data_IF_847316569224
#
_entry.id   IF_847316569224
#
_cell.length_a   1.000
_cell.length_b   1.000
_cell.length_c   1.000
_cell.angle_alpha   90.00
_cell.angle_beta   90.00
_cell.angle_gamma   90.00
#
_symmetry.space_group_name_H-M   'P 1'
#
loop_
_entity.id
_entity.type
_entity.pdbx_description
1 polymer ?
#
# COMPACT_ATOMS: atom_id res chain seq x y z
N UNK A 1 -6.35 -39.84 39.68
CA UNK A 1 -5.75 -38.81 38.41
C UNK A 1 -6.96 -37.27 39.02
N UNK A 2 -5.96 -36.41 39.72
CA UNK A 2 -6.57 -35.05 39.88
C UNK A 2 -6.52 -34.01 39.28
N UNK A 3 -7.90 -33.93 38.31
CA UNK A 3 -7.62 -32.72 37.66
C UNK A 3 -8.02 -31.48 38.23
N UNK A 4 -6.88 -30.66 38.41
CA UNK A 4 -7.53 -29.50 39.57
C UNK A 4 -8.36 -28.06 38.45
N UNK A 5 -9.48 -28.27 39.40
CA UNK A 5 -10.55 -27.44 39.01
C UNK A 5 -10.36 -25.67 39.08
N UNK A 6 -9.06 -25.48 39.68
CA UNK A 6 -8.70 -24.19 39.71
C UNK A 6 -7.97 -23.76 38.52
N UNK A 7 -7.02 -24.72 37.74
CA UNK A 7 -6.59 -24.31 36.40
C UNK A 7 -7.71 -24.23 35.14
N UNK A 8 -8.98 -24.88 35.38
CA UNK A 8 -10.07 -24.57 34.08
C UNK A 8 -10.70 -23.01 34.83
N UNK A 9 -10.85 -23.23 36.07
CA UNK A 9 -11.90 -22.12 36.34
C UNK A 9 -10.75 -20.14 36.00
N UNK A 10 -9.99 -20.23 36.13
CA UNK A 10 -8.52 -19.53 36.37
C UNK A 10 -8.85 -18.73 34.66
N UNK A 11 -8.37 -20.34 33.78
CA UNK A 11 -8.73 -20.52 32.24
C UNK A 11 -10.17 -19.68 31.66
N UNK A 12 -11.02 -19.85 32.46
CA UNK A 12 -12.29 -19.21 31.98
C UNK A 12 -12.62 -17.84 32.39
N UNK A 13 -12.60 -17.55 33.67
CA UNK A 13 -12.07 -16.44 33.76
C UNK A 13 -11.33 -15.21 33.33
N UNK A 14 -10.06 -15.85 33.01
CA UNK A 14 -9.46 -15.13 31.90
C UNK A 14 -9.91 -14.71 30.58
N UNK A 15 -10.63 -15.89 30.20
CA UNK A 15 -11.33 -15.61 28.60
C UNK A 15 -12.48 -14.83 29.26
N UNK A 16 -13.40 -14.95 29.97
CA UNK A 16 -14.39 -13.85 30.19
C UNK A 16 -13.82 -12.64 30.29
N UNK A 17 -13.45 -12.25 31.35
CA UNK A 17 -12.04 -11.08 31.83
C UNK A 17 -11.68 -10.56 30.02
N UNK A 18 -10.66 -11.12 29.23
CA UNK A 18 -10.46 -10.65 28.12
C UNK A 18 -11.53 -10.30 26.62
N UNK A 19 -12.62 -11.33 26.74
CA UNK A 19 -13.15 -10.56 25.91
C UNK A 19 -14.58 -9.86 26.32
N UNK A 20 -14.34 -9.27 28.16
CA UNK A 20 -15.22 -8.36 28.50
C UNK A 20 -14.74 -6.88 28.17
N UNK A 21 -13.17 -6.39 28.63
CA UNK A 21 -12.30 -6.03 27.92
C UNK A 21 -12.20 -5.04 26.64
N UNK A 22 -13.16 -5.99 25.63
CA UNK A 22 -13.62 -5.43 24.36
C UNK A 22 -14.48 -4.56 23.97
N UNK A 23 -15.42 -5.15 25.10
CA UNK A 23 -16.54 -3.94 25.48
C UNK A 23 -16.39 -2.54 26.01
N UNK A 24 -15.01 -2.62 27.28
CA UNK A 24 -14.96 -1.88 27.29
C UNK A 24 -14.25 -1.03 26.73
N UNK A 25 -13.21 -0.93 25.64
CA UNK A 25 -12.68 0.05 24.89
C UNK A 25 -13.75 0.45 24.24
N UNK A 26 -13.48 2.31 24.78
CA UNK A 26 -14.32 3.01 24.28
C UNK A 26 -13.73 3.50 23.38
N UNK A 27 -14.60 4.44 22.32
CA UNK A 27 -13.96 5.25 21.15
C UNK A 27 -13.02 6.32 21.32
N UNK A 28 -13.02 6.58 22.66
CA UNK A 28 -11.75 7.75 23.25
C UNK A 28 -10.40 7.33 23.06
N UNK A 29 -10.36 5.86 24.26
CA UNK A 29 -9.40 5.13 24.51
C UNK A 29 -8.88 4.36 23.61
N UNK A 30 -9.76 3.38 22.40
CA UNK A 30 -9.47 3.73 21.28
C UNK A 30 -8.55 4.36 20.40
N UNK A 31 -9.32 5.75 19.85
CA UNK A 31 -8.41 6.70 19.28
C UNK A 31 -7.04 7.10 19.88
N UNK A 32 -6.94 7.71 20.94
CA UNK A 32 -6.04 7.76 21.84
C UNK A 32 -4.67 6.77 21.82
N UNK A 33 -5.23 5.47 21.86
CA UNK A 33 -3.88 4.57 21.69
C UNK A 33 -3.30 4.57 20.42
N UNK A 34 -4.48 4.68 19.35
CA UNK A 34 -3.93 4.32 17.90
C UNK A 34 -3.09 5.46 17.54
N UNK A 35 -3.95 6.90 17.99
CA UNK A 35 -2.87 7.85 17.73
C UNK A 35 -1.49 8.21 17.85
N UNK A 36 -1.38 7.58 20.00
CA UNK A 36 -0.10 7.60 20.48
C UNK A 36 0.77 6.59 19.35
N UNK A 37 0.58 5.63 18.92
CA UNK A 37 1.74 4.74 18.24
C UNK A 37 1.84 5.03 17.01
N UNK A 38 0.97 6.11 16.57
CA UNK A 38 0.98 6.98 14.55
C UNK A 38 0.53 6.21 14.17
N UNK A 39 -0.33 5.26 14.13
CA UNK A 39 -1.35 4.65 13.57
C UNK A 39 -1.95 4.78 12.41
N UNK A 40 -1.41 5.19 11.91
CA UNK A 40 -2.54 6.25 10.07
C UNK A 40 -3.82 5.11 9.51
N UNK A 41 -2.86 3.78 9.36
CA UNK A 41 -3.52 2.77 8.79
C UNK A 41 -3.14 1.43 10.05
N UNK A 42 -3.75 1.09 10.24
CA UNK A 42 -4.53 -0.05 11.26
C UNK A 42 -5.15 -0.95 10.99
N UNK A 43 -4.81 -2.75 11.73
CA UNK A 43 -5.26 -3.88 11.32
C UNK A 43 -5.55 -4.07 12.43
N UNK A 44 -6.78 -5.52 12.26
CA UNK A 44 -7.03 -6.03 13.61
C UNK A 44 -5.64 -7.02 14.14
N UNK A 45 -4.56 -7.34 13.61
CA UNK A 45 -3.23 -7.45 14.29
C UNK A 45 -3.40 -6.40 14.92
N UNK A 46 -2.82 -5.17 14.52
CA UNK A 46 -2.34 -3.82 15.37
C UNK A 46 -2.64 -3.70 16.63
N UNK A 47 -4.54 -3.91 16.56
CA UNK A 47 -5.13 -4.12 17.84
C UNK A 47 -5.14 -5.15 18.31
N UNK A 48 -4.96 -6.10 18.16
CA UNK A 48 -5.03 -7.03 19.03
C UNK A 48 -3.75 -7.21 19.87
N UNK A 49 -2.54 -6.64 19.53
CA UNK A 49 -1.43 -6.67 20.47
C UNK A 49 -1.45 -5.13 20.80
N UNK A 50 -2.28 -4.01 20.82
CA UNK A 50 -2.42 -2.76 21.33
C UNK A 50 -3.17 -3.21 22.64
N UNK A 51 -4.19 -4.06 22.57
CA UNK A 51 -5.26 -3.77 23.64
C UNK A 51 -5.21 -5.06 24.13
N UNK A 52 -4.45 -6.33 23.64
CA UNK A 52 -4.08 -7.64 24.63
C UNK A 52 -5.42 -8.50 24.17
N UNK A 53 -6.68 -8.36 23.18
CA UNK A 53 -7.38 -9.17 23.32
C UNK A 53 -7.35 -10.35 21.95
N UNK A 54 -8.80 -10.82 22.40
CA UNK A 54 -8.72 -12.03 21.53
C UNK A 54 -9.11 -11.52 20.14
N UNK A 55 -8.96 -12.47 19.02
CA UNK A 55 -9.44 -12.20 17.65
C UNK A 55 -10.62 -11.84 17.41
N UNK A 56 -11.65 -12.66 18.13
CA UNK A 56 -12.95 -12.50 18.22
C UNK A 56 -13.33 -11.31 18.55
N UNK A 57 -12.67 -10.52 19.80
CA UNK A 57 -12.91 -9.77 20.45
C UNK A 57 -12.93 -8.53 19.41
N UNK A 58 -11.62 -8.28 18.90
CA UNK A 58 -11.16 -7.52 17.63
C UNK A 58 -12.19 -7.30 16.62
N UNK A 59 -12.61 -8.58 16.04
CA UNK A 59 -13.40 -8.42 14.87
C UNK A 59 -14.55 -7.59 15.30
N UNK A 60 -15.42 -8.31 16.56
CA UNK A 60 -16.31 -7.43 16.81
C UNK A 60 -16.81 -5.91 17.28
N UNK A 61 -15.43 -5.63 17.68
CA UNK A 61 -15.18 -4.17 17.77
C UNK A 61 -15.37 -3.19 16.16
N UNK A 62 -14.07 -4.16 15.75
CA UNK A 62 -13.90 -3.54 14.23
C UNK A 62 -15.01 -3.13 13.32
N UNK A 63 -15.84 -4.90 13.92
CA UNK A 63 -17.76 -4.33 13.12
C UNK A 63 -17.62 -2.97 13.28
N UNK A 64 -18.46 -3.09 14.61
CA UNK A 64 -19.30 -1.97 15.39
C UNK A 64 -18.89 -0.66 15.08
N UNK A 65 -17.44 -0.26 14.86
CA UNK A 65 -16.68 1.11 14.84
C UNK A 65 -16.67 1.22 13.36
N UNK A 66 -16.95 0.25 12.08
CA UNK A 66 -17.31 0.52 11.32
C UNK A 66 -18.47 0.85 11.12
N UNK A 67 -19.41 -0.04 11.87
CA UNK A 67 -21.24 0.47 11.40
C UNK A 67 -21.76 1.74 11.92
N UNK A 68 -20.72 2.41 12.68
CA UNK A 68 -20.68 3.78 13.44
C UNK A 68 -20.22 4.42 13.00
N UNK A 69 -19.59 4.03 11.87
CA UNK A 69 -18.56 5.48 11.24
C UNK A 69 -17.61 5.91 11.67
N UNK A 70 -17.17 5.49 13.00
CA UNK A 70 -15.99 6.26 13.61
C UNK A 70 -14.57 5.70 13.02
N UNK A 71 -14.28 4.36 12.15
CA UNK A 71 -13.69 4.02 11.34
C UNK A 71 -14.53 3.90 9.87
N UNK A 72 -12.88 3.41 8.82
CA UNK A 72 -13.51 3.57 7.79
C UNK A 72 -12.59 2.23 7.19
N UNK A 73 -13.38 1.40 6.26
CA UNK A 73 -12.26 0.35 6.17
C UNK A 73 -12.21 0.45 4.02
N UNK A 74 -10.91 0.70 4.03
CA UNK A 74 -9.83 1.05 2.98
C UNK A 74 -9.90 -0.22 2.02
N UNK A 75 -9.59 -1.40 2.89
CA UNK A 75 -9.15 -2.62 2.18
C UNK A 75 -9.92 -3.74 3.04
N UNK A 76 -9.95 -4.77 2.71
CA UNK A 76 -10.32 -6.24 4.05
C UNK A 76 -9.16 -5.91 4.94
N UNK A 77 -9.02 -5.83 6.46
CA UNK A 77 -8.38 -5.99 7.46
C UNK A 77 -7.27 -4.79 7.41
N UNK A 78 -8.00 -3.59 6.55
CA UNK A 78 -7.44 -2.44 6.79
C UNK A 78 -8.37 -1.15 7.12
N UNK A 79 -8.09 -0.19 8.07
CA UNK A 79 -8.88 0.74 7.97
C UNK A 79 -8.23 2.13 8.73
N UNK A 80 -8.51 3.17 8.62
CA UNK A 80 -8.64 4.48 8.66
C UNK A 80 -9.36 5.28 9.40
N UNK A 81 -9.01 6.68 10.52
CA UNK A 81 -10.27 7.03 11.40
C UNK A 81 -10.32 8.27 9.67
N UNK A 82 -12.02 8.76 9.17
CA UNK A 82 -12.56 9.47 8.36
C UNK A 82 -11.64 10.76 8.48
N UNK A 83 -11.94 11.02 9.68
CA UNK A 83 -11.04 12.88 10.26
C UNK A 83 -9.56 13.04 10.26
N UNK A 84 -8.98 11.85 10.26
CA UNK A 84 -7.36 12.02 9.96
C UNK A 84 -6.71 10.75 8.89
N UNK A 85 -7.10 10.69 7.48
CA UNK A 85 -6.95 10.42 6.45
C UNK A 85 -5.41 10.66 6.11
N UNK A 86 -4.40 9.49 6.00
CA UNK A 86 -3.05 9.75 5.59
C UNK A 86 -3.28 9.71 4.05
N UNK A 87 -2.01 10.90 3.25
CA UNK A 87 -1.96 10.93 1.71
C UNK A 87 -1.88 9.49 1.24
N UNK A 88 -2.17 9.88 0.24
CA UNK A 88 -2.58 9.00 -1.24
C UNK A 88 -1.66 7.98 -1.25
N UNK A 89 -0.34 8.33 -1.28
CA UNK A 89 0.47 7.84 -1.71
C UNK A 89 1.36 7.00 -0.70
N UNK A 90 0.70 7.18 0.37
CA UNK A 90 1.22 5.97 2.06
C UNK A 90 0.32 5.02 1.81
N UNK A 91 -1.12 5.39 1.51
CA UNK A 91 -2.01 4.77 1.45
C UNK A 91 -1.69 3.35 0.10
N UNK A 92 -1.16 3.77 -0.66
CA UNK A 92 -1.28 3.32 -1.91
C UNK A 92 0.42 1.79 -1.41
N UNK A 93 1.00 2.08 -0.66
CA UNK A 93 2.28 1.24 -0.26
C UNK A 93 1.40 0.20 1.11
N UNK A 94 0.63 0.72 1.41
CA UNK A 94 0.35 0.16 2.65
C UNK A 94 -0.43 -0.82 2.25
N UNK A 95 -1.64 -0.62 1.24
CA UNK A 95 -2.72 -1.44 1.72
C UNK A 95 -2.13 -2.21 0.59
N UNK A 96 -1.66 -2.76 -0.07
CA UNK A 96 -0.66 -3.55 -0.84
C UNK A 96 1.06 -3.89 -1.37
N UNK A 97 1.59 -4.44 -0.17
CA UNK A 97 2.80 -4.41 0.11
C UNK A 97 3.50 -5.86 -0.61
N UNK A 98 4.67 -5.96 -0.82
CA UNK A 98 5.48 -4.89 -1.54
C UNK A 98 5.08 -4.00 -2.79
N UNK A 99 5.01 -2.58 -2.48
CA UNK A 99 5.13 -2.01 -3.93
C UNK A 99 5.89 -0.57 -4.12
N UNK A 100 5.76 -0.71 -5.10
CA UNK A 100 6.42 1.17 -4.94
C UNK A 100 5.74 2.08 -5.98
N UNK A 101 5.13 3.15 -5.97
CA UNK A 101 4.34 3.67 -6.87
C UNK A 101 5.15 4.23 -8.37
N UNK A 102 4.59 3.52 -9.54
CA UNK A 102 4.99 4.06 -10.56
C UNK A 102 4.46 4.12 -11.78
N UNK A 103 4.72 4.14 -13.13
CA UNK A 103 4.28 4.15 -14.35
C UNK A 103 3.34 5.53 -14.49
N UNK A 104 2.70 5.56 -15.31
CA UNK A 104 2.13 6.68 -15.83
C UNK A 104 1.65 7.82 -14.14
N UNK A 105 1.59 7.16 -13.06
CA UNK A 105 1.11 8.18 -11.97
C UNK A 105 2.63 9.15 -11.66
N UNK A 106 3.48 7.97 -11.60
CA UNK A 106 5.28 8.27 -11.35
C UNK A 106 5.52 9.80 -12.39
N UNK A 107 5.30 9.38 -13.47
CA UNK A 107 5.41 9.97 -14.30
C UNK A 107 5.37 11.75 -14.01
N UNK A 108 3.61 11.75 -14.05
CA UNK A 108 3.23 13.05 -14.39
C UNK A 108 3.79 13.52 -12.66
N UNK A 109 3.96 12.85 -11.83
CA UNK A 109 4.22 13.05 -10.45
C UNK A 109 5.62 14.42 -10.57
N UNK A 110 6.32 13.56 -11.21
CA UNK A 110 7.69 13.99 -11.71
C UNK A 110 7.65 15.06 -13.09
N UNK A 111 6.48 15.21 -13.70
CA UNK A 111 6.10 16.44 -14.78
C UNK A 111 7.07 15.50 -15.79
N UNK A 112 7.34 14.50 -16.16
CA UNK A 112 7.52 13.82 -17.38
C UNK A 112 6.46 14.11 -18.58
N UNK A 113 5.29 13.93 -18.33
CA UNK A 113 4.09 13.58 -19.09
C UNK A 113 3.53 14.70 -18.62
N UNK A 114 3.04 15.04 -19.80
CA UNK A 114 1.79 16.37 -19.64
C UNK A 114 0.77 16.00 -19.14
N UNK A 115 0.18 14.63 -19.37
CA UNK A 115 -1.37 14.39 -18.66
C UNK A 115 -0.95 14.45 -17.11
N UNK A 116 -2.64 14.83 -16.33
CA UNK A 116 -2.56 14.74 -14.99
C UNK A 116 -3.44 13.12 -14.99
N UNK A 117 -2.51 12.49 -13.98
CA UNK A 117 -3.23 10.97 -13.60
C UNK A 117 -3.46 11.01 -12.72
N UNK A 118 -4.72 10.52 -12.36
CA UNK A 118 -5.66 10.26 -11.27
C UNK A 118 -5.98 8.84 -10.06
N UNK A 119 -5.36 7.79 -10.97
CA UNK A 119 -5.32 6.23 -10.73
C UNK A 119 -4.03 6.63 -10.31
N UNK A 120 -3.57 5.86 -8.84
CA UNK A 120 -2.45 5.81 -8.33
C UNK A 120 -1.86 4.64 -8.74
N UNK A 121 -0.96 4.42 -9.83
CA UNK A 121 -0.27 3.48 -10.19
C UNK A 121 1.07 2.66 -9.31
N UNK A 122 0.88 1.81 -8.99
CA UNK A 122 2.32 1.13 -8.61
C UNK A 122 2.49 0.21 -9.17
N UNK A 123 4.15 -0.62 -8.86
CA UNK A 123 4.19 -1.91 -9.63
C UNK A 123 4.80 -2.62 -8.04
N UNK A 124 4.10 -4.19 -8.54
CA UNK A 124 4.77 -5.25 -7.35
C UNK A 124 4.93 -6.43 -7.91
N UNK A 125 5.93 -7.15 -6.71
CA UNK A 125 6.26 -8.73 -7.49
C UNK A 125 5.30 -9.53 -7.21
N UNK A 126 3.84 -8.83 -6.59
CA UNK A 126 2.52 -9.90 -6.21
C UNK A 126 1.44 -10.40 -7.36
N UNK A 127 0.77 -10.40 -7.10
CA UNK A 127 -0.37 -10.32 -8.63
C UNK A 127 -1.22 -9.23 -8.20
N UNK A 128 -1.17 -8.92 -9.65
CA UNK A 128 -1.91 -7.63 -10.50
C UNK A 128 -3.44 -7.60 -9.71
N UNK A 129 -3.13 -6.53 -9.06
CA UNK A 129 -4.72 -5.64 -8.17
C UNK A 129 -5.37 -4.59 -8.46
N UNK A 130 -6.56 -4.47 -8.39
CA UNK A 130 -6.88 -3.08 -8.12
C UNK A 130 -8.49 -2.98 -7.37
N UNK A 131 -7.94 -1.62 -6.43
CA UNK A 131 -8.30 -1.52 -5.70
C UNK A 131 -9.25 0.33 -5.44
N UNK A 132 -10.77 -0.08 -5.02
CA UNK A 132 -11.49 1.46 -5.74
C UNK A 132 -11.38 1.54 -3.70
N UNK A 133 -10.88 2.81 -3.63
CA UNK A 133 -11.38 3.52 -2.04
C UNK A 133 -11.58 4.78 -1.75
N UNK A 134 -12.06 5.41 -0.95
CA UNK A 134 -11.81 6.56 -0.36
C UNK A 134 -12.23 7.65 -1.76
N UNK A 135 -13.39 7.12 -2.77
CA UNK A 135 -13.07 8.24 -4.18
C UNK A 135 -11.85 7.86 -4.63
N UNK A 136 -10.72 7.05 -4.76
CA UNK A 136 -9.65 6.85 -5.64
C UNK A 136 -9.55 5.35 -6.16
N UNK A 137 -8.78 5.60 -7.44
CA UNK A 137 -8.26 4.25 -7.76
C UNK A 137 -6.74 3.69 -7.25
N UNK A 138 -6.47 2.60 -7.16
CA UNK A 138 -4.94 2.19 -6.63
C UNK A 138 -4.87 0.95 -7.38
N UNK A 139 -4.00 0.64 -8.47
CA UNK A 139 -3.55 -0.56 -9.04
C UNK A 139 -2.02 -0.96 -9.06
N UNK A 140 -1.73 -1.63 -9.12
CA UNK A 140 -1.12 -2.84 -8.34
C UNK A 140 -0.54 -3.60 -9.83
N UNK A 141 0.38 -3.45 -10.71
CA UNK A 141 0.87 -4.51 -11.70
C UNK A 141 2.21 -5.17 -11.35
N UNK A 142 2.01 -6.47 -11.55
CA UNK A 142 2.92 -7.43 -11.84
C UNK A 142 4.39 -7.22 -12.54
N UNK A 143 5.34 -7.33 -11.65
CA UNK A 143 6.72 -7.35 -12.81
C UNK A 143 7.83 -8.22 -12.32
N UNK A 144 8.43 -8.78 -13.47
CA UNK A 144 9.71 -9.54 -12.83
C UNK A 144 10.41 -9.08 -11.71
N UNK A 145 10.53 -9.93 -10.81
CA UNK A 145 11.07 -9.82 -9.67
C UNK A 145 12.74 -9.36 -9.47
N UNK A 146 13.23 -9.57 -10.71
CA UNK A 146 15.04 -8.85 -10.84
C UNK A 146 14.86 -7.62 -11.03
N UNK A 147 13.63 -6.78 -11.80
CA UNK A 147 13.26 -5.66 -12.08
C UNK A 147 13.00 -4.72 -10.88
N UNK A 148 13.07 -5.50 -9.91
CA UNK A 148 12.17 -4.77 -8.92
C UNK A 148 13.25 -3.71 -7.87
N UNK A 149 13.16 -3.29 -8.74
CA UNK A 149 14.19 -1.94 -8.16
C UNK A 149 14.29 -0.72 -8.41
N UNK A 150 15.58 0.51 -8.07
CA UNK A 150 14.83 1.74 -8.96
C UNK A 150 13.94 2.55 -8.46
N UNK A 151 13.71 2.55 -6.88
CA UNK A 151 12.72 3.22 -6.44
C UNK A 151 13.48 3.87 -4.87
N UNK A 152 12.92 5.08 -4.29
CA UNK A 152 13.36 5.28 -3.57
C UNK A 152 12.06 5.92 -2.46
N UNK A 153 12.53 6.51 -1.07
CA UNK A 153 11.70 7.14 -0.13
C UNK A 153 11.48 8.27 -0.38
N UNK A 154 10.19 8.92 -0.78
CA UNK A 154 9.77 10.17 -0.49
C UNK A 154 8.98 10.52 1.12
N UNK A 155 8.53 11.31 1.00
CA UNK A 155 7.60 12.19 2.25
C UNK A 155 6.42 12.96 2.02
N UNK A 156 5.62 12.61 2.12
CA UNK A 156 4.04 13.67 1.70
C UNK A 156 3.30 13.89 3.64
N UNK A 157 3.01 15.02 4.17
CA UNK A 157 2.46 15.22 5.01
C UNK A 157 3.23 14.38 6.79
N UNK A 158 4.65 14.11 6.42
CA UNK A 158 5.34 13.65 7.15
C UNK A 158 5.44 12.03 7.06
N UNK A 159 4.33 11.48 6.45
CA UNK A 159 4.52 10.31 6.27
C UNK A 159 5.25 9.84 4.86
N UNK A 160 6.07 8.42 4.90
CA UNK A 160 7.27 8.10 4.01
C UNK A 160 6.50 7.22 2.91
N UNK A 161 6.63 7.28 2.20
CA UNK A 161 6.31 6.36 0.98
C UNK A 161 7.27 6.12 -0.02
N UNK A 162 7.35 4.91 -0.62
CA UNK A 162 8.50 4.17 -1.90
C UNK A 162 7.41 5.16 -3.64
N UNK A 163 8.33 5.33 -4.38
CA UNK A 163 7.96 5.61 -5.12
C UNK A 163 9.24 5.48 -5.90
N UNK A 164 9.23 4.94 -7.61
CA UNK A 164 10.06 4.96 -8.65
C UNK A 164 10.63 6.23 -8.99
N UNK A 165 12.16 5.93 -9.01
CA UNK A 165 13.12 7.12 -9.79
C UNK A 165 12.23 7.64 -11.19
N UNK A 166 12.51 8.64 -11.65
CA UNK A 166 11.82 9.35 -13.04
C UNK A 166 12.17 7.90 -14.28
N UNK A 167 13.49 7.51 -14.28
CA UNK A 167 13.79 6.25 -15.29
C UNK A 167 13.32 4.94 -15.21
N UNK A 168 13.46 4.64 -13.75
CA UNK A 168 12.47 3.69 -13.79
C UNK A 168 11.07 3.55 -14.07
N UNK A 169 10.38 4.45 -13.57
CA UNK A 169 9.08 5.01 -14.02
C UNK A 169 8.85 5.07 -15.41
N UNK A 170 9.51 5.34 -16.14
CA UNK A 170 9.26 5.11 -17.60
C UNK A 170 9.74 3.66 -18.26
N UNK A 171 10.38 3.12 -17.85
CA UNK A 171 10.95 1.53 -18.12
C UNK A 171 9.62 1.03 -17.73
N UNK A 172 9.03 0.90 -16.27
CA UNK A 172 8.04 0.14 -16.01
C UNK A 172 6.84 0.09 -17.28
N UNK A 173 6.36 1.93 -17.12
CA UNK A 173 5.42 1.82 -18.19
C UNK A 173 5.59 1.19 -19.34
N UNK A 174 6.66 1.72 -20.36
CA UNK A 174 7.08 0.97 -21.38
C UNK A 174 6.75 -0.36 -21.91
N UNK A 175 7.54 -0.94 -20.27
CA UNK A 175 7.05 -2.65 -20.37
C UNK A 175 5.57 -3.24 -20.20
N UNK A 176 5.32 -2.81 -19.35
CA UNK A 176 3.78 -3.20 -19.66
C UNK A 176 3.19 -3.02 -20.08
N UNK A 177 3.32 -1.62 -20.93
CA UNK A 177 2.68 -1.44 -22.45
C UNK A 177 2.93 -2.46 -23.43
N UNK A 178 4.64 -2.49 -23.35
CA UNK A 178 4.94 -3.55 -24.85
C UNK A 178 4.36 -4.99 -24.30
N UNK A 179 3.88 -5.54 -23.04
CA UNK A 179 3.21 -6.38 -22.72
C UNK A 179 1.82 -6.69 -23.73
N UNK A 180 1.05 -5.79 -23.12
CA UNK A 180 -0.16 -5.15 -23.58
C UNK A 180 -0.54 -5.04 -25.18
N UNK A 181 0.76 -5.20 -25.83
CA UNK A 181 0.44 -5.03 -27.02
C UNK A 181 0.58 -3.30 -27.50
N UNK A 182 0.72 -2.31 -26.58
CA UNK A 182 0.28 -1.30 -26.75
C UNK A 182 1.57 -0.36 -27.41
N UNK A 183 1.57 1.10 -27.99
CA UNK A 183 2.43 1.85 -28.65
C UNK A 183 2.92 2.48 -27.12
N UNK A 184 4.52 2.44 -27.08
CA UNK A 184 5.67 3.31 -26.36
C UNK A 184 4.59 4.66 -25.91
N UNK A 185 5.23 5.14 -24.63
CA UNK A 185 4.85 6.29 -24.57
C UNK A 185 5.76 7.26 -25.47
N UNK A 186 5.31 7.76 -25.85
CA UNK A 186 5.86 9.34 -27.11
C UNK A 186 5.61 10.62 -26.83
N UNK A 187 4.81 11.23 -25.66
CA UNK A 187 4.38 12.48 -25.76
C UNK A 187 5.10 13.04 -23.96
N UNK A 188 6.44 13.13 -23.84
CA UNK A 188 7.07 13.37 -23.16
C UNK A 188 8.31 14.31 -22.47
N UNK A 189 8.55 14.50 -21.41
CA UNK A 189 9.85 15.55 -21.57
C UNK A 189 11.01 15.08 -21.30
N UNK A 190 11.94 14.55 -22.70
CA UNK A 190 12.88 13.40 -22.85
C UNK A 190 14.25 14.39 -22.12
N UNK A 191 14.03 15.55 -22.04
CA UNK A 191 15.44 15.95 -21.07
C UNK A 191 15.46 15.78 -19.90
N UNK A 192 13.87 15.05 -19.42
CA UNK A 192 13.93 14.92 -17.92
C UNK A 192 14.72 13.79 -17.76
N UNK A 193 14.72 12.93 -18.48
CA UNK A 193 14.98 11.25 -18.50
C UNK A 193 16.79 11.06 -19.10
N UNK A 194 17.64 10.40 -17.90
CA UNK A 194 18.78 9.74 -18.37
C UNK A 194 18.51 8.57 -18.93
N UNK A 195 19.14 8.86 -20.08
CA UNK A 195 19.18 7.66 -21.40
C UNK A 195 19.86 6.40 -20.80
N UNK A 196 20.99 6.34 -20.06
CA UNK A 196 21.43 5.51 -19.81
C UNK A 196 21.49 4.74 -18.63
N UNK A 197 21.07 5.45 -17.68
CA UNK A 197 19.72 4.87 -16.45
C UNK A 197 19.03 4.32 -17.12
N UNK A 198 18.17 4.47 -17.58
CA UNK A 198 17.20 4.18 -18.32
C UNK A 198 17.55 2.58 -18.88
N UNK A 199 18.48 2.84 -19.88
CA UNK A 199 18.91 1.17 -20.48
C UNK A 199 19.41 -0.01 -19.45
N UNK A 200 19.69 0.72 -18.43
CA UNK A 200 20.12 -0.07 -17.41
C UNK A 200 18.80 -0.57 -16.66
N UNK A 201 17.87 -0.21 -16.51
CA UNK A 201 16.63 -0.65 -16.12
C UNK A 201 16.09 -1.29 -16.75
N UNK A 202 16.51 -0.97 -18.10
CA UNK A 202 15.18 -1.93 -18.86
C UNK A 202 15.99 -3.20 -19.14
N UNK A 203 17.60 -3.40 -19.32
CA UNK A 203 18.08 -4.72 -18.95
C UNK A 203 17.89 -5.61 -17.93
N UNK A 204 17.51 -4.78 -16.55
CA UNK A 204 16.68 -5.97 -15.57
C UNK A 204 15.40 -6.77 -15.63
N UNK A 205 15.11 -6.13 -17.14
CA UNK A 205 13.74 -7.36 -17.19
C UNK A 205 14.27 -8.33 -18.22
N UNK A 206 15.38 -8.30 -18.75
CA UNK A 206 15.62 -9.66 -19.71
C UNK A 206 14.81 -9.74 -20.90
N UNK A 207 14.23 -8.51 -21.44
CA UNK A 207 13.27 -8.14 -22.48
C UNK A 207 14.07 -7.28 -23.47
N UNK A 208 14.75 -8.01 -24.68
CA UNK A 208 15.43 -7.30 -26.30
C UNK A 208 14.86 -6.27 -25.97
N UNK A 209 13.00 -6.58 -26.68
CA UNK A 209 12.11 -5.68 -27.18
C UNK A 209 12.11 -4.24 -25.98
N UNK A 210 11.93 -4.49 -25.01
CA UNK A 210 11.92 -3.27 -24.38
C UNK A 210 13.21 -2.61 -24.04
N UNK A 211 14.18 -2.92 -24.68
CA UNK A 211 15.23 -2.29 -24.25
C UNK A 211 15.43 -2.08 -25.90
N UNK A 212 14.80 -2.24 -26.69
CA UNK A 212 14.69 -1.74 -28.26
C UNK A 212 13.94 -0.57 -28.48
N UNK A 213 12.79 -0.52 -27.59
CA UNK A 213 11.75 0.12 -27.28
C UNK A 213 12.54 1.40 -26.83
N UNK A 214 12.87 1.48 -25.52
CA UNK A 214 13.75 2.37 -24.85
C UNK A 214 15.17 3.09 -25.25
N UNK A 215 15.82 2.55 -26.41
CA UNK A 215 16.77 2.99 -26.76
C UNK A 215 16.48 4.20 -28.08
N UNK A 216 14.97 3.23 -29.10
CA UNK A 216 14.49 4.42 -29.63
C UNK A 216 13.70 5.66 -29.22
N UNK A 217 13.08 5.26 -28.53
CA UNK A 217 12.27 6.36 -27.78
C UNK A 217 12.76 7.80 -26.93
N UNK A 218 14.38 6.77 -26.64
CA UNK A 218 15.33 8.06 -26.06
C UNK A 218 15.98 8.99 -27.01
N UNK A 219 16.73 8.11 -28.02
CA UNK A 219 17.25 8.54 -28.98
C UNK A 219 16.48 9.71 -29.73
#
# INVERSE_FOLDING_TARGET
MLVYPQLIFDFFISFWYIDNMAKLVNQTIFAAKIKEKKLFIFSANDIRALFGVSAVAVASLLHRYKKQGFILQIKRGFYVFPDVLPPDLYIANRIYSPSYISLEFALSYYGIIPETVYEITSVTTKATRRFETLGKIFSFRKIKKGAYTGYGIERQGGLSFYIADAEKAFVDANYLRSLNKQKPISRFHKEKINSEKALRYAKLFDNEKLTSIIKTTLQ
#
